data_IF_461686607453
#
_entry.id   IF_461686607453
#
_cell.length_a   1.000
_cell.length_b   1.000
_cell.length_c   1.000
_cell.angle_alpha   90.00
_cell.angle_beta   90.00
_cell.angle_gamma   90.00
#
_symmetry.space_group_name_H-M   'P 1'
#
loop_
_entity.id
_entity.type
_entity.pdbx_description
1 polymer ?
#
# COMPACT_ATOMS: atom_id res chain seq x y z
N UNK A 1 23.12 -41.31 -31.72
CA UNK A 1 23.56 -39.86 -32.23
C UNK A 1 22.36 -39.01 -32.75
N UNK A 2 21.67 -37.85 -31.81
CA UNK A 2 23.04 -36.62 -31.74
C UNK A 2 21.77 -36.00 -30.70
N UNK A 3 22.41 -35.98 -29.38
CA UNK A 3 21.57 -35.27 -28.26
C UNK A 3 22.17 -33.35 -28.58
N UNK A 4 21.38 -32.46 -28.77
CA UNK A 4 21.83 -31.04 -29.14
C UNK A 4 20.90 -30.40 -27.32
N UNK A 5 22.00 -30.00 -26.89
CA UNK A 5 21.54 -29.57 -25.93
C UNK A 5 21.92 -27.83 -25.97
N UNK A 6 21.21 -27.04 -26.08
CA UNK A 6 21.46 -25.54 -25.47
C UNK A 6 20.54 -24.72 -24.91
N UNK A 7 20.79 -24.71 -23.84
CA UNK A 7 19.45 -23.46 -23.05
C UNK A 7 20.50 -22.18 -23.48
N UNK A 8 19.65 -20.90 -22.90
CA UNK A 8 20.01 -19.83 -22.83
C UNK A 8 18.63 -19.10 -21.72
N UNK A 9 19.20 -19.14 -20.54
CA UNK A 9 18.61 -18.57 -19.78
C UNK A 9 18.71 -16.82 -19.71
N UNK A 10 17.57 -16.27 -19.50
CA UNK A 10 17.33 -14.56 -20.01
C UNK A 10 17.42 -14.35 -17.95
N UNK A 11 18.77 -13.78 -17.31
CA UNK A 11 18.73 -12.93 -16.19
C UNK A 11 18.66 -12.07 -16.81
N UNK A 12 18.58 -11.08 -15.58
CA UNK A 12 18.39 -9.67 -15.59
C UNK A 12 17.47 -8.51 -16.34
N UNK A 13 17.02 -7.52 -15.92
CA UNK A 13 17.45 -7.08 -14.36
C UNK A 13 16.08 -6.00 -14.10
N UNK A 14 15.08 -6.37 -12.81
CA UNK A 14 14.51 -5.27 -12.55
C UNK A 14 14.21 -5.28 -10.71
N UNK A 15 15.47 -4.07 -10.10
CA UNK A 15 15.87 -3.52 -9.08
C UNK A 15 14.67 -3.48 -8.21
N UNK A 16 13.96 -4.34 -7.17
CA UNK A 16 13.41 -3.98 -5.86
C UNK A 16 14.69 -4.84 -4.64
N UNK A 17 15.82 -4.65 -4.67
CA UNK A 17 16.42 -5.46 -3.60
C UNK A 17 15.35 -5.11 -2.11
N UNK A 18 14.21 -5.85 -1.71
CA UNK A 18 14.09 -6.47 -0.30
C UNK A 18 15.23 -7.49 0.14
N UNK A 19 16.09 -7.17 0.69
CA UNK A 19 16.73 -8.03 1.17
C UNK A 19 16.04 -9.08 2.12
N UNK A 20 15.73 -10.15 1.31
CA UNK A 20 14.76 -11.04 1.96
C UNK A 20 15.77 -11.79 3.39
N UNK A 21 15.23 -11.19 4.63
CA UNK A 21 16.28 -11.44 5.45
C UNK A 21 15.61 -13.21 5.91
N UNK A 22 16.89 -14.14 5.34
CA UNK A 22 17.00 -15.68 5.64
C UNK A 22 17.30 -15.58 6.44
N UNK A 23 16.78 -15.19 7.90
CA UNK A 23 17.18 -16.13 9.65
C UNK A 23 16.89 -17.69 9.04
N UNK A 24 17.55 -18.36 8.39
CA UNK A 24 17.00 -19.72 9.35
C UNK A 24 17.40 -19.39 10.27
N UNK A 25 16.58 -19.20 11.93
CA UNK A 25 17.05 -19.38 12.91
C UNK A 25 15.45 -19.60 13.82
N UNK A 26 15.51 -20.64 14.48
CA UNK A 26 14.51 -21.35 15.26
C UNK A 26 13.58 -19.88 15.32
N UNK A 27 11.88 -19.90 15.15
CA UNK A 27 11.42 -18.74 15.14
C UNK A 27 10.68 -18.81 16.68
N UNK A 28 11.62 -17.76 17.13
CA UNK A 28 11.35 -17.63 18.85
C UNK A 28 9.76 -16.70 18.94
N UNK A 29 9.24 -17.04 19.69
CA UNK A 29 7.79 -15.52 19.53
C UNK A 29 7.75 -14.27 19.05
N UNK A 30 8.96 -13.63 19.18
CA UNK A 30 9.16 -12.47 19.08
C UNK A 30 8.74 -12.22 17.80
N UNK A 31 10.11 -13.05 16.77
CA UNK A 31 9.73 -13.37 15.60
C UNK A 31 8.50 -13.32 15.09
N UNK A 32 8.13 -14.23 15.35
CA UNK A 32 6.55 -14.47 15.15
C UNK A 32 5.22 -13.13 14.81
N UNK A 33 5.68 -12.45 16.15
CA UNK A 33 4.83 -11.44 16.53
C UNK A 33 5.34 -10.13 15.24
N UNK A 34 6.60 -10.01 15.07
CA UNK A 34 6.86 -9.29 14.18
C UNK A 34 6.27 -9.24 12.76
N UNK A 35 6.84 -10.68 12.76
CA UNK A 35 5.92 -11.14 10.80
C UNK A 35 4.49 -10.77 11.07
N UNK A 36 3.86 -11.23 11.82
CA UNK A 36 2.28 -10.73 11.92
C UNK A 36 2.16 -9.71 11.69
N UNK A 37 2.72 -8.22 12.44
CA UNK A 37 2.85 -6.84 12.46
C UNK A 37 3.14 -6.57 11.08
N UNK A 38 4.39 -7.08 10.54
CA UNK A 38 4.74 -6.58 8.91
C UNK A 38 3.54 -6.73 8.63
N UNK A 39 2.91 -8.24 8.09
CA UNK A 39 1.37 -8.91 7.49
C UNK A 39 0.80 -7.63 7.75
N UNK A 40 0.30 -7.09 8.98
CA UNK A 40 -1.34 -6.10 9.06
C UNK A 40 -0.92 -4.87 8.66
N UNK A 41 0.73 -4.39 8.67
CA UNK A 41 1.11 -3.12 8.39
C UNK A 41 1.09 -3.02 7.39
N UNK A 42 1.34 -3.78 6.36
CA UNK A 42 1.77 -4.16 4.97
C UNK A 42 0.27 -3.22 4.21
N UNK A 43 0.37 -2.07 3.96
CA UNK A 43 -0.11 -1.38 2.65
C UNK A 43 0.19 -1.32 1.54
N UNK A 44 -0.05 -2.32 0.63
CA UNK A 44 0.10 -2.03 -1.08
C UNK A 44 -0.46 -1.45 -2.11
N UNK A 45 0.14 -0.51 -3.00
CA UNK A 45 -0.25 0.92 -3.52
C UNK A 45 -1.65 0.20 -3.95
N UNK A 46 -2.25 -0.54 -4.25
CA UNK A 46 -3.81 -0.95 -4.73
C UNK A 46 -4.42 -1.17 -3.41
N UNK A 47 -4.37 -0.93 -2.41
CA UNK A 47 -5.19 -1.02 -1.29
C UNK A 47 -4.79 0.35 -0.81
N UNK A 48 -4.15 1.03 -1.38
CA UNK A 48 -3.74 2.47 -1.57
C UNK A 48 -4.84 3.38 -1.87
N UNK A 49 -5.04 2.83 -3.00
CA UNK A 49 -5.90 3.21 -4.72
C UNK A 49 -7.04 2.90 -3.71
N UNK A 50 -7.81 1.93 -3.43
CA UNK A 50 -9.30 1.91 -3.40
C UNK A 50 -9.37 2.59 -1.54
N UNK A 51 -8.65 2.76 -1.01
CA UNK A 51 -8.76 3.60 0.22
C UNK A 51 -8.88 4.89 -0.47
N UNK A 52 -8.36 5.65 -0.90
CA UNK A 52 -8.35 6.88 -1.77
C UNK A 52 -10.11 6.74 -2.19
N UNK A 53 -10.25 6.03 -3.31
CA UNK A 53 -12.01 5.88 -4.39
C UNK A 53 -12.77 5.65 -2.90
N UNK A 54 -12.26 5.64 -1.64
CA UNK A 54 -13.53 5.45 -0.85
C UNK A 54 -13.54 6.82 0.03
N UNK A 55 -12.00 6.87 -0.06
CA UNK A 55 -12.15 8.80 0.80
C UNK A 55 -12.70 9.46 0.17
N UNK A 56 -12.65 9.57 -1.19
CA UNK A 56 -13.65 10.43 -2.11
C UNK A 56 -15.11 10.18 -2.53
N UNK A 57 -15.64 9.13 -2.20
CA UNK A 57 -17.39 8.92 -1.38
C UNK A 57 -17.90 9.53 -0.49
N UNK A 58 -16.34 9.43 0.54
CA UNK A 58 -16.90 10.01 2.27
C UNK A 58 -17.18 11.62 1.98
N UNK A 59 -16.25 11.80 1.17
CA UNK A 59 -15.75 13.99 0.85
C UNK A 59 -17.62 13.60 0.32
N UNK A 60 -17.58 13.35 -0.83
CA UNK A 60 -19.03 13.55 -1.64
C UNK A 60 -20.02 13.70 -0.45
N UNK A 61 -20.55 12.48 -0.12
CA UNK A 61 -21.46 12.06 1.39
C UNK A 61 -21.53 13.66 1.82
N UNK A 62 -20.18 14.13 2.63
CA UNK A 62 -19.93 15.17 3.51
C UNK A 62 -20.08 16.22 2.42
N UNK A 63 -20.20 16.57 1.79
CA UNK A 63 -20.65 17.45 0.80
C UNK A 63 -22.46 18.22 0.37
N UNK A 64 -22.58 16.66 0.18
CA UNK A 64 -23.74 16.53 0.29
C UNK A 64 -25.34 16.70 1.20
N UNK A 65 -24.74 16.46 2.58
CA UNK A 65 -25.25 16.34 3.56
C UNK A 65 -24.32 16.69 5.18
N UNK A 66 -24.49 17.06 5.61
CA UNK A 66 -23.76 17.04 7.11
C UNK A 66 -24.19 15.77 8.59
N UNK A 67 -25.46 14.91 7.91
CA UNK A 67 -26.31 14.29 9.10
C UNK A 67 -25.16 13.19 8.98
N UNK A 68 -24.76 12.64 9.88
CA UNK A 68 -23.95 11.17 10.05
C UNK A 68 -22.64 10.65 9.14
N UNK A 69 -22.65 11.73 8.45
CA UNK A 69 -21.19 11.15 7.69
C UNK A 69 -20.01 10.89 8.56
N UNK A 70 -19.18 10.33 8.06
CA UNK A 70 -17.69 9.83 8.38
C UNK A 70 -16.49 11.44 8.35
N UNK A 71 -16.68 12.11 7.46
CA UNK A 71 -16.36 12.97 6.97
C UNK A 71 -17.26 14.69 6.86
N UNK A 72 -17.35 15.34 8.12
CA UNK A 72 -18.03 16.19 8.07
C UNK A 72 -18.33 17.30 6.71
N UNK A 73 -16.73 17.68 6.11
CA UNK A 73 -16.96 18.68 5.22
C UNK A 73 -17.35 20.13 5.70
N UNK A 74 -16.63 20.52 6.56
CA UNK A 74 -17.17 22.15 7.11
C UNK A 74 -16.59 22.95 6.60
N UNK A 75 -18.19 24.00 5.94
CA UNK A 75 -17.48 25.17 5.53
C UNK A 75 -16.81 25.94 6.14
N UNK A 76 -15.46 26.71 5.34
CA UNK A 76 -14.70 27.60 5.89
C UNK A 76 -15.17 28.67 6.01
N UNK A 77 -15.83 28.96 5.41
CA UNK A 77 -16.35 30.68 4.98
C UNK A 77 -15.02 31.40 4.59
N UNK A 78 -13.94 30.31 3.58
CA UNK A 78 -12.46 30.93 3.16
C UNK A 78 -13.08 31.30 1.72
N UNK A 79 -13.39 31.93 0.85
CA UNK A 79 -13.84 32.10 -0.62
C UNK A 79 -12.60 32.70 -1.27
N UNK A 80 -11.73 33.30 -0.86
CA UNK A 80 -10.11 33.87 -1.36
C UNK A 80 -8.95 33.78 -0.07
N UNK A 81 -7.99 32.58 -0.97
CA UNK A 81 -6.74 32.78 -0.64
C UNK A 81 -5.67 33.83 -0.93
N UNK A 82 -4.96 34.16 -0.10
CA UNK A 82 -3.52 35.20 -0.29
C UNK A 82 -3.54 34.78 -1.86
N UNK A 83 -2.35 35.52 -2.43
CA UNK A 83 -2.17 35.75 -3.85
C UNK A 83 -0.77 36.31 -3.88
N UNK A 84 -0.21 36.73 -2.86
CA UNK A 84 1.20 36.82 -2.69
C UNK A 84 1.23 38.59 -2.02
#
# INVERSE_FOLDING_TARGET
MQKVAMGAAIVCATSACMPAVRGSGEENPAGLILRELDKRCAVPVDQLRRLADDMVKEMNAGLESEDGNLLKMIISYVDNLPTG
#
